data_IF_571105778221
#
_entry.id   IF_571105778221
#
_cell.length_a   1.000
_cell.length_b   1.000
_cell.length_c   1.000
_cell.angle_alpha   90.00
_cell.angle_beta   90.00
_cell.angle_gamma   90.00
#
_symmetry.space_group_name_H-M   'P 1'
#
loop_
_entity.id
_entity.type
_entity.pdbx_description
1 polymer ?
#
# COMPACT_ATOMS: atom_id res chain seq x y z
N UNK A 1 -6.09 16.76 13.54
CA UNK A 1 -4.85 15.73 13.42
C UNK A 1 -3.74 15.58 14.16
N UNK A 2 -3.33 15.28 14.79
CA UNK A 2 -2.40 15.62 16.11
C UNK A 2 -1.08 14.53 15.37
N UNK A 3 -0.30 15.42 14.43
CA UNK A 3 1.15 15.07 13.96
C UNK A 3 1.85 15.19 15.18
N UNK A 4 2.78 14.06 16.16
CA UNK A 4 3.37 14.09 17.19
C UNK A 4 4.97 14.87 16.46
N UNK A 5 5.36 15.70 16.72
CA UNK A 5 6.31 16.28 17.15
C UNK A 5 7.89 16.03 16.63
N UNK A 6 7.45 14.70 16.94
CA UNK A 6 8.94 14.14 17.70
C UNK A 6 8.89 12.90 16.54
N UNK A 7 8.57 12.15 15.11
CA UNK A 7 8.78 11.15 14.33
C UNK A 7 9.85 11.51 13.80
N UNK A 8 10.86 10.34 14.15
CA UNK A 8 11.87 10.87 13.17
C UNK A 8 12.14 9.96 12.05
N UNK A 9 12.98 10.27 10.72
CA UNK A 9 13.06 9.82 9.53
C UNK A 9 13.07 8.03 9.52
N UNK A 10 13.78 7.63 10.28
CA UNK A 10 14.42 5.92 10.48
C UNK A 10 12.77 5.39 10.94
N UNK A 11 12.12 6.28 11.56
CA UNK A 11 10.87 5.39 12.22
C UNK A 11 10.07 4.93 11.02
N UNK A 12 9.91 6.16 10.30
CA UNK A 12 9.11 5.99 8.94
C UNK A 12 9.51 5.22 8.47
N UNK A 13 10.87 5.15 7.55
CA UNK A 13 11.85 4.10 6.50
C UNK A 13 11.01 2.87 7.35
N UNK A 14 11.61 2.20 8.65
CA UNK A 14 11.40 0.94 9.23
C UNK A 14 9.91 0.66 9.20
N UNK A 15 8.60 1.71 9.00
CA UNK A 15 7.45 1.17 8.83
C UNK A 15 7.28 0.60 7.26
N UNK A 16 8.07 1.76 6.19
CA UNK A 16 7.27 1.72 5.31
C UNK A 16 7.89 0.14 4.59
N UNK A 17 10.00 -0.24 5.60
CA UNK A 17 10.38 -1.82 4.73
C UNK A 17 9.24 -2.62 5.45
N UNK A 18 8.48 -2.18 6.54
CA UNK A 18 7.53 -3.37 7.09
C UNK A 18 6.36 -3.65 6.11
N UNK A 19 5.90 -2.92 5.83
CA UNK A 19 4.77 -2.52 4.29
C UNK A 19 5.48 -2.93 3.65
N UNK A 20 6.29 -3.25 2.62
CA UNK A 20 7.14 -3.83 1.71
C UNK A 20 7.04 -5.35 1.71
N UNK A 21 7.88 -5.61 2.94
CA UNK A 21 8.05 -6.59 3.45
C UNK A 21 6.33 -8.01 3.45
N UNK A 22 5.24 -7.19 4.22
CA UNK A 22 3.99 -7.92 3.80
C UNK A 22 3.81 -7.87 2.28
N UNK A 23 3.96 -6.29 1.56
CA UNK A 23 3.41 -6.60 -0.07
C UNK A 23 3.88 -7.35 -0.22
N UNK A 24 5.52 -8.67 -0.12
CA UNK A 24 5.73 -9.30 -1.16
C UNK A 24 5.95 -10.44 -0.97
N UNK A 25 4.97 -10.65 0.72
CA UNK A 25 5.03 -11.83 1.23
C UNK A 25 6.07 -12.63 1.80
N UNK A 26 7.13 -12.01 2.58
CA UNK A 26 8.75 -11.81 2.37
C UNK A 26 8.70 -13.12 3.73
N UNK A 27 9.31 -13.87 4.18
CA UNK A 27 9.54 -14.88 4.84
C UNK A 27 10.43 -13.75 6.52
N UNK A 28 11.13 -12.78 6.27
CA UNK A 28 11.25 -12.38 7.53
C UNK A 28 10.70 -11.13 7.75
N UNK A 29 8.82 -11.25 7.28
CA UNK A 29 8.03 -10.10 6.96
C UNK A 29 6.93 -10.31 8.23
N UNK A 30 7.57 -11.54 9.22
CA UNK A 30 6.78 -11.25 10.34
C UNK A 30 5.21 -12.10 9.74
N UNK A 31 4.68 -12.28 10.61
CA UNK A 31 3.64 -13.15 11.27
C UNK A 31 2.20 -12.49 9.54
N UNK A 32 2.35 -11.00 9.63
CA UNK A 32 1.27 -10.81 8.69
C UNK A 32 1.58 -11.11 7.07
N UNK A 33 2.97 -10.98 7.14
CA UNK A 33 3.68 -11.46 5.18
C UNK A 33 3.45 -12.69 4.81
N UNK A 34 3.01 -13.92 6.62
CA UNK A 34 2.58 -14.87 5.69
C UNK A 34 1.47 -15.48 5.36
N UNK A 35 0.08 -14.32 5.66
CA UNK A 35 -1.37 -14.73 5.39
C UNK A 35 -1.19 -14.66 4.37
N UNK A 36 -2.44 -15.32 3.59
CA UNK A 36 -3.06 -15.31 2.34
C UNK A 36 -3.20 -13.91 1.55
N UNK A 37 -2.82 -13.28 -0.08
CA UNK A 37 -2.80 -12.15 -0.68
C UNK A 37 -4.01 -11.61 0.13
N UNK A 38 -5.26 -12.05 0.11
CA UNK A 38 -6.38 -10.93 0.05
C UNK A 38 -6.69 -10.37 1.82
N UNK A 39 -5.83 -10.99 2.30
CA UNK A 39 -5.87 -10.82 4.19
C UNK A 39 -4.99 -9.72 4.05
N UNK A 40 -3.66 -9.96 3.59
CA UNK A 40 -2.32 -9.04 3.67
C UNK A 40 -2.70 -7.59 2.85
N UNK A 41 -3.12 -7.95 1.79
CA UNK A 41 -4.27 -6.61 1.13
C UNK A 41 -4.92 -5.74 2.08
N UNK A 42 -5.84 -6.80 2.43
CA UNK A 42 -6.69 -5.88 3.51
C UNK A 42 -6.24 -5.35 5.02
N UNK A 43 -5.11 -5.88 5.40
CA UNK A 43 -4.48 -5.35 6.29
C UNK A 43 -3.66 -4.33 6.06
N UNK A 44 -2.97 -4.23 4.90
CA UNK A 44 -2.30 -3.16 4.09
C UNK A 44 -3.42 -1.60 4.00
N UNK A 45 -4.70 -2.29 3.53
CA UNK A 45 -5.34 -0.82 3.40
C UNK A 45 -6.08 -0.73 4.64
N UNK A 46 -6.00 -1.24 5.78
CA UNK A 46 -6.73 -0.62 7.22
C UNK A 46 -6.41 0.70 7.90
N UNK A 47 -6.98 1.41 8.11
CA UNK A 47 -6.95 2.59 8.58
C UNK A 47 -6.59 2.64 10.11
N UNK A 48 -5.41 2.01 10.23
CA UNK A 48 -4.83 1.55 11.96
C UNK A 48 -3.42 1.84 12.07
N UNK A 49 -2.72 2.76 11.63
CA UNK A 49 -1.32 2.79 11.61
C UNK A 49 -1.50 4.46 12.17
N UNK A 50 -1.05 4.94 12.85
CA UNK A 50 -0.51 6.30 13.38
C UNK A 50 0.52 7.05 13.01
N UNK A 51 1.43 6.49 12.43
CA UNK A 51 2.90 6.14 11.47
C UNK A 51 2.36 6.62 9.80
N UNK A 52 1.85 5.50 9.04
CA UNK A 52 1.53 5.64 7.93
C UNK A 52 0.22 5.19 7.64
N UNK A 53 -0.28 5.96 7.15
CA UNK A 53 -2.16 5.67 6.58
C UNK A 53 -2.31 5.88 5.14
N UNK A 54 -2.59 4.67 4.58
CA UNK A 54 -3.09 4.45 3.51
C UNK A 54 -4.13 5.32 2.94
N UNK A 55 -4.20 5.73 1.74
CA UNK A 55 -5.73 6.50 1.28
C UNK A 55 -6.91 5.37 1.32
N UNK A 56 -8.02 5.59 0.93
CA UNK A 56 -9.09 4.82 0.62
C UNK A 56 -8.76 4.00 -0.19
N UNK A 57 -8.79 3.09 -0.47
CA UNK A 57 -8.79 1.42 -1.48
C UNK A 57 -9.58 2.34 -2.84
N UNK A 58 -9.41 2.29 -4.14
CA UNK A 58 -10.24 2.58 -5.07
C UNK A 58 -9.83 1.54 -6.15
N UNK A 59 -10.83 0.60 -5.94
CA UNK A 59 -10.93 -0.28 -7.06
C UNK A 59 -11.76 -0.06 -8.16
N UNK A 60 -10.94 -0.28 -8.94
CA UNK A 60 -11.05 -0.44 -10.88
C UNK A 60 -11.12 -1.72 -10.84
N UNK A 61 -11.93 -2.48 -11.87
CA UNK A 61 -11.51 -3.05 -12.90
C UNK A 61 -10.90 -3.12 -14.15
N UNK A 62 -10.14 -3.89 -14.45
CA UNK A 62 -8.82 -3.24 -15.29
C UNK A 62 -9.13 -4.99 -16.22
N UNK A 63 -9.35 -5.32 -17.13
CA UNK A 63 -9.63 -6.65 -17.79
C UNK A 63 -7.95 -6.21 -17.84
N UNK A 64 -7.47 -5.58 -18.98
CA UNK A 64 -6.40 -5.06 -19.93
C UNK A 64 -5.74 -4.02 -19.29
N UNK A 65 -4.26 -3.81 -18.15
CA UNK A 65 -4.09 -3.02 -18.12
C UNK A 65 -3.37 -2.05 -18.74
N UNK A 66 -2.72 -2.77 -20.27
CA UNK A 66 -2.08 -1.93 -21.45
C UNK A 66 -3.28 -1.56 -22.13
N UNK A 67 -4.02 -1.94 -22.66
CA UNK A 67 -5.37 -1.52 -23.20
C UNK A 67 -5.94 -0.39 -22.80
N UNK A 68 -6.22 -0.63 -21.20
CA UNK A 68 -6.76 0.64 -20.30
C UNK A 68 -5.60 1.77 -20.55
N UNK A 69 -4.63 1.57 -19.93
CA UNK A 69 -3.62 2.64 -20.18
C UNK A 69 -3.27 3.59 -21.49
N UNK A 70 -3.51 2.82 -22.68
CA UNK A 70 -3.44 3.63 -23.83
C UNK A 70 -4.95 4.31 -24.07
N UNK A 71 -5.91 3.71 -23.24
CA UNK A 71 -7.17 4.33 -24.07
C UNK A 71 -7.47 5.62 -23.21
N UNK A 72 -6.98 5.22 -21.70
CA UNK A 72 -6.89 6.63 -20.93
C UNK A 72 -6.27 7.87 -21.25
N UNK A 73 -5.10 7.18 -21.81
CA UNK A 73 -3.40 8.34 -22.19
C UNK A 73 -4.47 9.28 -23.07
N UNK A 74 -5.34 8.52 -24.22
CA UNK A 74 -5.44 9.43 -25.42
C UNK A 74 -6.74 10.21 -24.86
N UNK A 75 -7.71 9.55 -24.24
CA UNK A 75 -8.12 10.90 -23.31
C UNK A 75 -8.47 12.03 -22.29
N UNK A 76 -7.29 11.86 -22.24
CA UNK A 76 -6.75 12.86 -20.88
C UNK A 76 -5.97 13.12 -20.96
N UNK A 77 -4.89 13.17 -21.96
CA UNK A 77 -3.66 14.08 -21.74
C UNK A 77 -3.35 14.42 -23.09
N UNK A 78 -3.64 13.45 -24.46
CA UNK A 78 -3.84 14.21 -26.20
C UNK A 78 -4.90 14.68 -26.51
#
# INVERSE_FOLDING_TARGET
>A
LAFSDNKTIDEIKQSLASFHKICCAASDGGPIARLDLASRFRWLTSTRSTIVQTSKVHPGFCEDPAVTLLRLHNQLVL
#
